data_IF_930143671976
#
_entry.id   IF_930143671976
#
_cell.length_a   1.000
_cell.length_b   1.000
_cell.length_c   1.000
_cell.angle_alpha   90.00
_cell.angle_beta   90.00
_cell.angle_gamma   90.00
#
_symmetry.space_group_name_H-M   'P 1'
#
loop_
_entity.id
_entity.type
_entity.pdbx_description
1 polymer ?
#
# COMPACT_ATOMS: atom_id res chain seq x y z
N UNK A 1 62.86 -44.71 -9.30
CA UNK A 1 62.46 -43.66 -9.74
C UNK A 1 60.99 -43.49 -10.19
N UNK A 2 60.59 -44.14 -10.70
CA UNK A 2 58.68 -44.95 -11.34
C UNK A 2 57.70 -44.40 -10.15
N UNK A 3 58.40 -44.84 -8.73
CA UNK A 3 57.40 -44.73 -7.91
C UNK A 3 57.22 -43.31 -6.89
N UNK A 4 58.71 -43.18 -7.09
CA UNK A 4 58.58 -41.39 -6.51
C UNK A 4 57.80 -40.14 -6.87
N UNK A 5 57.53 -40.70 -8.32
CA UNK A 5 56.86 -39.28 -9.32
C UNK A 5 55.32 -39.42 -9.23
N UNK A 6 54.94 -40.95 -9.36
CA UNK A 6 53.72 -41.09 -8.96
C UNK A 6 52.69 -40.87 -7.73
N UNK A 7 53.95 -40.76 -6.40
CA UNK A 7 53.62 -40.46 -5.48
C UNK A 7 53.22 -38.37 -4.88
N UNK A 8 54.16 -37.71 -6.07
CA UNK A 8 54.38 -36.81 -5.99
C UNK A 8 52.90 -35.99 -7.00
N UNK A 9 52.67 -36.35 -7.99
CA UNK A 9 51.58 -36.11 -9.17
C UNK A 9 50.06 -36.54 -8.15
N UNK A 10 49.91 -37.84 -7.52
CA UNK A 10 48.86 -37.80 -6.57
C UNK A 10 48.51 -36.77 -5.48
N UNK A 11 49.76 -36.47 -5.25
CA UNK A 11 49.56 -35.34 -3.91
C UNK A 11 49.45 -33.92 -4.53
N UNK A 12 49.63 -33.57 -5.56
CA UNK A 12 49.46 -32.36 -6.05
C UNK A 12 48.15 -32.74 -6.71
N UNK A 13 47.33 -33.54 -7.33
CA UNK A 13 46.05 -33.92 -7.85
C UNK A 13 45.00 -33.45 -6.24
N UNK A 14 45.73 -34.35 -5.07
CA UNK A 14 44.76 -34.02 -4.14
C UNK A 14 44.85 -32.39 -3.58
N UNK A 15 45.70 -31.90 -3.72
CA UNK A 15 45.63 -30.33 -3.16
C UNK A 15 45.22 -29.28 -4.06
N UNK A 16 45.20 -30.04 -5.46
CA UNK A 16 44.31 -29.16 -6.44
C UNK A 16 42.68 -29.40 -6.08
N UNK A 17 42.41 -30.65 -6.08
CA UNK A 17 40.78 -30.96 -6.45
C UNK A 17 40.58 -30.59 -4.88
N UNK A 18 41.16 -30.42 -3.29
CA UNK A 18 40.94 -29.37 -2.09
C UNK A 18 40.70 -27.30 -2.59
N UNK A 19 41.60 -27.34 -3.25
CA UNK A 19 42.27 -26.05 -3.81
C UNK A 19 40.72 -25.72 -4.55
N UNK A 20 40.69 -26.15 -5.35
CA UNK A 20 38.99 -25.98 -6.28
C UNK A 20 37.66 -26.85 -5.86
N UNK A 21 37.91 -27.82 -5.27
CA UNK A 21 36.77 -28.30 -4.98
C UNK A 21 35.95 -27.73 -3.70
N UNK A 22 36.89 -27.27 -2.79
CA UNK A 22 36.46 -26.28 -1.46
C UNK A 22 35.64 -24.54 -2.10
N UNK A 23 36.55 -23.95 -3.03
CA UNK A 23 35.93 -22.61 -3.09
C UNK A 23 34.28 -23.10 -4.32
N UNK A 24 34.64 -24.09 -5.25
CA UNK A 24 33.51 -24.61 -6.07
C UNK A 24 31.95 -25.15 -4.80
N UNK A 25 32.57 -26.12 -3.88
CA UNK A 25 31.44 -26.21 -3.30
C UNK A 25 30.53 -24.76 -2.21
N UNK A 26 31.27 -24.41 -1.52
CA UNK A 26 31.05 -23.50 -1.20
C UNK A 26 30.78 -22.06 -1.97
N UNK A 27 31.07 -21.71 -3.21
CA UNK A 27 29.80 -21.34 -4.59
C UNK A 27 28.88 -21.53 -5.05
N UNK A 28 28.58 -23.04 -4.59
CA UNK A 28 27.34 -23.87 -4.77
C UNK A 28 26.65 -24.07 -3.73
N UNK A 29 27.50 -23.52 -2.43
CA UNK A 29 26.21 -23.88 -1.62
C UNK A 29 25.82 -22.48 -1.35
N UNK A 30 26.34 -21.49 -1.67
CA UNK A 30 25.93 -20.11 -1.27
C UNK A 30 25.22 -19.80 -3.00
N UNK A 31 24.72 -20.64 -3.88
CA UNK A 31 24.15 -20.19 -5.01
C UNK A 31 23.02 -21.14 -5.08
N UNK A 32 23.23 -22.34 -3.64
CA UNK A 32 21.58 -23.58 -3.95
C UNK A 32 20.53 -22.79 -2.53
N UNK A 33 20.85 -22.03 -1.71
CA UNK A 33 20.49 -21.74 -0.46
C UNK A 33 20.27 -19.79 -0.74
N UNK A 34 20.35 -19.31 -1.84
CA UNK A 34 20.28 -17.78 -2.35
C UNK A 34 18.82 -17.35 -2.18
N UNK A 35 17.48 -17.57 -1.85
CA UNK A 35 16.64 -17.06 -0.99
C UNK A 35 17.06 -16.09 0.01
N UNK A 36 18.10 -15.16 -0.10
CA UNK A 36 18.53 -14.07 0.34
C UNK A 36 16.98 -13.74 1.26
N UNK A 37 16.44 -14.01 2.24
CA UNK A 37 15.64 -14.16 3.33
C UNK A 37 16.27 -12.67 4.24
N UNK A 38 16.37 -11.35 3.15
CA UNK A 38 16.80 -10.32 3.73
C UNK A 38 15.54 -10.43 4.75
N UNK A 39 15.77 -10.25 6.54
CA UNK A 39 14.75 -9.91 6.92
C UNK A 39 13.88 -8.70 7.07
N UNK A 40 12.73 -8.89 6.84
CA UNK A 40 11.82 -7.94 6.46
C UNK A 40 11.38 -7.40 7.71
N UNK A 41 10.74 -6.29 7.94
CA UNK A 41 10.48 -5.69 9.11
C UNK A 41 8.61 -6.24 9.12
N UNK A 42 8.00 -6.66 10.54
CA UNK A 42 7.04 -7.28 10.46
C UNK A 42 5.73 -5.72 10.28
N UNK A 43 4.66 -5.85 10.14
CA UNK A 43 3.70 -5.29 9.65
C UNK A 43 2.78 -5.12 11.11
N UNK A 44 2.32 -4.16 11.82
CA UNK A 44 1.61 -4.05 13.28
C UNK A 44 -0.21 -4.24 13.05
N UNK A 45 -0.58 -4.91 13.72
CA UNK A 45 -2.38 -4.76 13.34
C UNK A 45 -2.58 -4.66 14.72
N UNK A 46 -4.34 -4.62 14.71
CA UNK A 46 -4.92 -4.45 15.67
C UNK A 46 -4.83 -5.89 17.01
N UNK A 47 -4.38 -7.04 16.48
CA UNK A 47 -4.14 -8.36 16.94
C UNK A 47 -2.62 -8.70 17.06
N UNK A 48 -1.72 -8.24 16.89
CA UNK A 48 -0.55 -7.90 17.01
C UNK A 48 0.87 -7.90 15.48
N UNK A 49 1.30 -8.71 15.12
CA UNK A 49 2.28 -8.49 14.16
C UNK A 49 2.08 -9.46 13.18
N UNK A 50 2.40 -9.05 11.83
CA UNK A 50 2.45 -10.06 10.59
C UNK A 50 3.27 -9.94 9.82
N UNK A 51 4.29 -11.16 9.07
CA UNK A 51 5.01 -10.67 8.20
C UNK A 51 5.00 -10.20 6.83
N UNK A 52 3.96 -10.09 6.05
CA UNK A 52 3.83 -9.66 4.82
C UNK A 52 2.25 -9.07 4.86
N UNK A 53 2.65 -8.04 4.14
CA UNK A 53 1.58 -6.34 4.04
C UNK A 53 -0.04 -7.62 4.04
N UNK A 54 -1.26 -6.66 4.49
CA UNK A 54 -2.56 -6.87 4.55
C UNK A 54 -3.49 -6.31 4.58
N UNK A 55 -4.35 -6.11 4.33
CA UNK A 55 -5.57 -5.08 4.25
C UNK A 55 -5.61 -4.61 5.87
N UNK A 56 -5.37 -5.54 6.91
CA UNK A 56 -5.57 -5.27 8.65
C UNK A 56 -3.74 -4.74 8.97
N UNK A 57 -3.08 -4.38 7.59
CA UNK A 57 -2.03 -3.87 8.75
C UNK A 57 -2.09 -2.14 9.11
N UNK A 58 -1.87 -2.02 10.10
CA UNK A 58 -2.00 -0.48 10.90
C UNK A 58 -1.69 0.56 10.30
N UNK A 59 -2.10 1.35 9.65
CA UNK A 59 -1.42 2.50 8.90
C UNK A 59 -2.00 3.87 9.70
N UNK A 60 -1.19 5.01 9.91
CA UNK A 60 -1.29 6.10 10.78
C UNK A 60 -2.26 7.06 9.34
N UNK A 61 -3.58 7.56 9.85
CA UNK A 61 -4.33 8.04 9.33
C UNK A 61 -3.83 9.82 9.09
N UNK A 62 -4.14 10.15 7.82
CA UNK A 62 -3.75 11.71 7.57
C UNK A 62 -3.90 12.42 8.63
N UNK A 63 -3.02 13.21 8.98
CA UNK A 63 -3.10 14.53 9.93
C UNK A 63 -2.67 15.73 9.59
N UNK A 64 -2.75 16.78 10.00
CA UNK A 64 -2.85 18.14 10.19
C UNK A 64 -2.62 19.00 11.07
N UNK A 65 -1.65 19.59 11.46
CA UNK A 65 -1.32 19.66 13.12
C UNK A 65 0.15 21.08 12.64
N UNK A 66 0.04 21.95 14.13
CA UNK A 66 0.87 22.67 14.13
C UNK A 66 2.29 22.17 14.26
N UNK A 67 3.52 22.76 13.83
CA UNK A 67 4.41 22.71 14.02
C UNK A 67 5.18 23.75 15.69
N UNK A 68 6.63 23.00 15.75
CA UNK A 68 7.49 24.18 17.04
C UNK A 68 7.41 25.66 16.50
N UNK A 69 7.60 26.01 15.11
CA UNK A 69 7.56 27.04 14.27
C UNK A 69 6.44 27.71 14.10
N UNK A 70 4.98 27.49 14.60
CA UNK A 70 3.74 28.10 14.21
C UNK A 70 3.47 27.87 12.76
N UNK A 71 3.96 26.76 12.30
CA UNK A 71 3.40 26.26 11.16
C UNK A 71 2.35 25.20 10.90
N UNK A 72 2.02 25.35 9.90
CA UNK A 72 1.08 24.03 9.41
C UNK A 72 2.20 22.86 8.93
N UNK A 73 1.81 21.64 9.70
CA UNK A 73 2.49 20.50 9.02
C UNK A 73 1.51 19.55 8.71
N UNK A 74 1.53 18.93 7.49
CA UNK A 74 0.59 17.90 7.12
C UNK A 74 1.35 16.33 7.04
N UNK A 75 0.63 15.38 7.22
CA UNK A 75 1.29 14.41 7.09
C UNK A 75 1.60 13.78 6.00
N UNK A 76 1.40 14.35 4.63
CA UNK A 76 1.57 14.35 3.19
C UNK A 76 3.44 14.81 3.51
N UNK A 77 3.68 15.63 4.06
CA UNK A 77 5.20 15.19 3.85
C UNK A 77 5.95 14.58 4.17
N UNK A 78 5.29 13.33 5.17
CA UNK A 78 6.24 11.93 5.24
C UNK A 78 5.48 10.90 4.31
N UNK A 79 5.30 11.51 3.17
CA UNK A 79 4.78 10.33 1.98
C UNK A 79 6.53 9.83 1.79
N UNK A 80 6.56 8.78 1.32
CA UNK A 80 7.96 7.92 0.64
C UNK A 80 8.76 8.33 1.76
N UNK A 81 8.38 8.75 2.93
CA UNK A 81 10.10 8.66 4.17
C UNK A 81 9.44 8.22 5.40
N UNK A 82 10.67 7.20 5.64
CA UNK A 82 10.74 5.95 6.71
C UNK A 82 11.02 8.09 7.92
N UNK A 83 10.29 7.25 8.98
CA UNK A 83 9.92 8.35 10.05
C UNK A 83 9.86 7.68 11.61
N UNK A 84 9.99 8.05 13.08
CA UNK A 84 9.96 7.70 14.14
C UNK A 84 8.36 8.57 14.37
N UNK A 85 7.52 8.28 14.94
CA UNK A 85 7.02 9.06 15.94
C UNK A 85 7.17 8.13 17.50
N UNK A 86 7.32 9.96 17.78
CA UNK A 86 7.82 9.98 19.85
C UNK A 86 6.32 10.60 20.15
N UNK A 87 6.53 10.34 21.72
CA UNK A 87 4.58 10.64 22.18
C UNK A 87 5.45 11.34 23.18
N UNK A 88 5.37 12.76 24.16
CA UNK A 88 5.55 12.94 25.18
C UNK A 88 5.11 14.90 25.70
N UNK A 89 4.81 15.18 26.55
CA UNK A 89 4.61 15.57 26.77
C UNK A 89 5.87 17.09 27.51
N UNK A 90 6.16 18.35 27.30
CA UNK A 90 7.64 18.75 26.91
C UNK A 90 7.84 19.04 28.61
N UNK A 91 6.84 19.16 29.93
CA UNK A 91 6.69 19.56 31.18
C UNK A 91 6.78 17.95 31.92
N UNK A 92 7.42 16.57 31.55
CA UNK A 92 7.43 15.64 31.68
C UNK A 92 8.68 15.46 32.28
N UNK A 93 8.77 14.56 33.49
CA UNK A 93 10.09 14.35 34.73
C UNK A 93 11.25 14.17 33.51
N UNK A 94 11.00 13.44 32.79
CA UNK A 94 12.36 12.14 31.90
C UNK A 94 12.08 12.55 30.55
N UNK A 95 11.38 13.44 30.08
CA UNK A 95 11.63 14.11 28.51
C UNK A 95 12.63 14.64 28.17
N UNK A 96 13.91 15.03 28.92
CA UNK A 96 14.99 15.63 28.62
C UNK A 96 16.00 14.68 27.96
N UNK A 97 16.15 13.20 29.26
CA UNK A 97 16.58 12.52 28.91
C UNK A 97 16.37 11.76 27.63
N UNK A 98 15.10 11.45 27.22
CA UNK A 98 14.16 11.29 25.89
C UNK A 98 14.30 12.00 24.62
N UNK A 99 14.89 12.47 25.00
CA UNK A 99 14.88 13.70 24.06
C UNK A 99 16.22 13.48 23.19
N UNK A 100 17.22 13.47 24.28
CA UNK A 100 18.89 13.34 24.02
C UNK A 100 18.81 11.75 23.41
N UNK A 101 18.11 10.73 23.57
CA UNK A 101 18.29 9.41 22.60
C UNK A 101 17.82 9.45 21.35
N UNK A 102 17.03 10.58 21.69
CA UNK A 102 16.47 10.72 19.87
C UNK A 102 17.35 11.57 19.22
N UNK A 103 18.46 12.28 19.48
CA UNK A 103 19.33 13.09 19.23
C UNK A 103 20.49 12.06 18.55
N UNK A 104 20.39 10.58 18.48
CA UNK A 104 21.34 9.33 17.88
C UNK A 104 20.95 9.36 16.55
N UNK A 105 19.57 8.86 16.51
CA UNK A 105 19.47 8.35 15.33
C UNK A 105 18.85 9.68 14.41
N UNK A 106 18.22 11.19 14.88
CA UNK A 106 18.99 12.34 14.23
C UNK A 106 19.79 12.36 13.66
N UNK A 107 20.93 12.28 14.31
CA UNK A 107 22.73 12.48 13.57
C UNK A 107 22.75 11.83 12.86
N UNK A 108 22.71 10.52 12.98
CA UNK A 108 22.81 9.24 12.04
C UNK A 108 22.34 9.57 11.00
N UNK A 109 21.37 9.99 10.38
CA UNK A 109 20.68 10.15 9.57
C UNK A 109 20.50 11.51 9.13
N UNK A 110 21.51 12.46 9.50
CA UNK A 110 20.55 14.19 9.41
C UNK A 110 21.51 14.49 7.69
N UNK A 111 22.03 13.57 7.08
CA UNK A 111 21.86 13.40 5.39
C UNK A 111 21.16 12.80 4.91
N UNK A 112 20.70 12.38 5.15
CA UNK A 112 19.30 11.50 4.52
C UNK A 112 17.97 12.05 4.14
N UNK A 113 17.75 12.58 3.40
CA UNK A 113 16.70 13.57 2.91
C UNK A 113 15.24 12.89 3.72
N UNK A 114 15.15 11.23 3.12
CA UNK A 114 13.89 10.38 3.39
C UNK A 114 14.04 9.56 4.86
N UNK A 115 14.32 10.16 5.57
CA UNK A 115 14.28 9.90 7.07
C UNK A 115 13.68 11.22 8.20
N UNK A 116 12.54 10.77 9.12
CA UNK A 116 12.19 12.13 9.57
C UNK A 116 11.90 11.62 11.19
N UNK A 117 12.14 12.74 12.36
CA UNK A 117 11.42 12.43 13.58
C UNK A 117 10.21 13.36 13.92
N UNK A 118 9.25 12.94 13.83
CA UNK A 118 8.43 13.54 14.23
C UNK A 118 7.52 13.05 16.07
N UNK A 119 7.62 14.81 16.89
CA UNK A 119 7.00 14.48 18.08
C UNK A 119 6.04 15.08 18.25
N UNK A 120 5.08 14.15 18.93
CA UNK A 120 3.37 14.50 19.22
C UNK A 120 3.35 14.51 20.20
N UNK A 121 2.85 16.12 20.91
CA UNK A 121 2.78 16.42 22.18
C UNK A 121 1.75 15.63 23.01
N UNK A 122 1.81 15.20 24.08
CA UNK A 122 0.49 14.74 24.85
C UNK A 122 -0.18 15.49 25.78
N UNK A 123 -0.03 16.39 25.50
CA UNK A 123 -0.45 17.83 26.53
C UNK A 123 -0.29 19.11 25.67
N UNK A 124 -1.78 19.32 24.59
CA UNK A 124 -1.75 19.76 23.80
C UNK A 124 -1.84 21.62 24.44
N UNK A 125 -2.49 21.98 25.70
CA UNK A 125 -2.84 22.97 26.21
C UNK A 125 -1.46 23.64 27.08
N UNK A 126 -0.53 22.65 27.42
CA UNK A 126 0.60 23.09 27.52
C UNK A 126 1.44 23.87 26.35
N UNK A 127 1.73 22.58 25.96
CA UNK A 127 2.68 22.59 24.54
C UNK A 127 2.16 23.25 23.51
N UNK A 128 2.12 24.81 23.70
CA UNK A 128 1.79 25.29 22.68
C UNK A 128 3.18 25.36 21.79
N UNK A 129 2.81 26.28 20.37
CA UNK A 129 3.83 26.38 19.53
C UNK A 129 5.21 26.87 20.16
N UNK A 130 4.46 28.35 20.65
CA UNK A 130 6.17 28.91 21.46
C UNK A 130 7.01 28.50 22.60
N UNK A 131 6.06 27.24 23.48
CA UNK A 131 6.74 26.31 24.72
C UNK A 131 7.42 25.00 23.55
N UNK A 132 7.06 24.78 22.52
CA UNK A 132 8.00 23.43 21.84
C UNK A 132 8.92 24.30 21.31
N UNK A 133 8.85 25.48 20.77
CA UNK A 133 9.87 26.18 20.37
C UNK A 133 11.31 26.27 21.07
N UNK A 134 10.83 26.46 22.25
CA UNK A 134 12.05 26.63 23.39
C UNK A 134 12.60 25.31 23.61
N UNK A 135 11.74 24.54 24.04
CA UNK A 135 12.10 23.10 24.32
C UNK A 135 12.77 22.92 23.66
N UNK A 136 12.88 22.91 21.87
CA UNK A 136 13.50 22.37 20.82
C UNK A 136 14.87 23.37 21.04
N UNK A 137 15.29 24.45 20.87
CA UNK A 137 16.04 25.34 21.27
C UNK A 137 17.08 24.62 22.36
N UNK A 138 17.17 24.58 23.95
CA UNK A 138 17.15 24.21 24.76
C UNK A 138 17.45 22.25 24.52
N UNK A 139 16.79 21.29 23.82
CA UNK A 139 17.36 20.12 24.26
C UNK A 139 17.92 19.43 22.75
N UNK A 140 17.93 20.39 21.58
CA UNK A 140 18.24 19.76 20.72
C UNK A 140 19.70 19.97 20.35
N UNK A 141 19.94 21.20 20.37
CA UNK A 141 21.57 21.83 20.34
C UNK A 141 21.56 22.24 19.01
N UNK A 142 21.10 21.76 17.66
CA UNK A 142 21.78 21.64 16.41
C UNK A 142 20.54 22.42 15.40
N UNK A 143 21.01 23.63 15.22
CA UNK A 143 20.57 23.94 14.05
C UNK A 143 20.36 23.42 12.82
N UNK A 144 20.94 22.09 12.58
CA UNK A 144 21.38 21.26 11.57
C UNK A 144 19.79 20.20 11.05
N UNK A 145 19.41 20.34 12.12
CA UNK A 145 17.97 19.40 12.00
C UNK A 145 16.84 20.03 11.62
N UNK A 146 17.25 21.57 10.83
CA UNK A 146 15.94 21.92 10.43
C UNK A 146 14.68 21.41 9.62
N UNK A 147 13.88 21.38 9.66
CA UNK A 147 13.22 20.50 8.79
C UNK A 147 12.87 18.76 9.18
N UNK A 148 13.62 18.40 9.54
CA UNK A 148 13.40 16.51 9.84
C UNK A 148 13.02 16.43 10.92
N UNK A 149 13.33 16.89 12.15
CA UNK A 149 12.57 16.57 13.45
C UNK A 149 11.40 17.95 13.69
N UNK A 150 10.35 17.22 13.48
CA UNK A 150 9.20 18.11 13.59
C UNK A 150 8.42 18.03 15.37
N UNK A 151 8.24 18.85 15.71
CA UNK A 151 7.87 18.96 17.19
C UNK A 151 6.32 19.45 17.33
N UNK A 152 5.14 18.59 17.48
CA UNK A 152 3.74 19.12 16.56
C UNK A 152 2.80 19.12 17.96
N UNK A 153 1.97 20.40 17.58
CA UNK A 153 0.28 20.35 18.55
C UNK A 153 -0.81 20.66 18.16
N UNK A 154 -1.54 21.04 18.57
CA UNK A 154 -2.93 21.08 17.73
C UNK A 154 -3.95 21.15 18.81
N UNK A 155 -4.99 20.35 18.43
CA UNK A 155 -6.03 20.69 19.72
C UNK A 155 -6.15 19.25 20.00
N UNK A 156 -5.93 19.25 21.67
CA UNK A 156 -6.13 18.31 22.50
C UNK A 156 -7.05 16.54 22.21
N UNK A 157 -7.91 16.89 21.51
CA UNK A 157 -8.78 15.58 21.17
C UNK A 157 -8.83 15.47 20.13
N UNK A 158 -7.97 16.19 18.88
CA UNK A 158 -7.63 15.33 17.55
C UNK A 158 -6.20 14.33 17.64
N UNK A 159 -5.44 15.01 19.06
CA UNK A 159 -4.00 13.97 19.09
C UNK A 159 -3.83 13.24 19.49
N UNK A 160 -5.47 13.19 20.74
CA UNK A 160 -5.29 11.71 21.62
C UNK A 160 -6.14 10.89 19.98
N UNK A 161 -7.27 11.32 19.50
CA UNK A 161 -7.96 10.36 18.55
C UNK A 161 -6.73 9.50 17.95
N UNK A 162 -5.50 10.57 17.11
CA UNK A 162 -4.59 10.16 16.24
C UNK A 162 -3.78 9.28 16.98
N UNK A 163 -3.26 9.54 18.44
CA UNK A 163 -2.71 8.67 18.82
C UNK A 163 -3.33 7.46 18.79
N UNK A 164 -4.52 7.28 19.65
CA UNK A 164 -5.36 6.14 19.45
C UNK A 164 -5.37 4.90 18.32
N UNK A 165 -6.16 6.10 17.80
CA UNK A 165 -6.47 5.25 16.18
C UNK A 165 -5.00 4.95 15.22
N UNK A 166 -4.33 5.56 15.15
CA UNK A 166 -3.54 5.50 14.47
C UNK A 166 -2.10 4.24 14.81
N UNK A 167 -1.69 4.66 16.13
CA UNK A 167 -0.64 4.06 16.78
C UNK A 167 -0.70 3.24 18.26
N UNK A 168 -2.05 2.93 18.11
CA UNK A 168 -3.01 2.22 19.06
C UNK A 168 -2.07 1.90 20.32
N UNK A 169 -2.38 3.52 20.79
CA UNK A 169 -2.03 3.57 22.00
C UNK A 169 -3.21 3.97 22.86
N UNK A 170 -2.99 3.31 24.38
CA UNK A 170 -4.31 3.58 25.40
C UNK A 170 -3.69 4.53 26.25
N UNK A 171 -3.86 5.41 26.76
CA UNK A 171 -3.74 6.98 27.54
C UNK A 171 -4.09 6.09 28.79
N UNK A 172 -3.16 5.52 29.94
CA UNK A 172 -3.54 5.75 31.55
C UNK A 172 -3.97 6.64 31.85
N UNK A 173 -4.90 6.69 32.54
CA UNK A 173 -5.69 8.17 33.25
C UNK A 173 -5.21 8.46 34.57
N UNK A 174 -4.32 7.10 35.06
CA UNK A 174 -3.47 7.73 36.39
C UNK A 174 -2.47 8.31 35.93
N UNK A 175 -1.29 7.93 34.65
CA UNK A 175 -0.32 8.13 34.25
C UNK A 175 -0.41 9.05 32.66
N UNK A 176 -1.23 9.86 32.20
CA UNK A 176 -1.49 10.12 31.00
C UNK A 176 -0.11 10.25 30.45
N UNK A 177 0.22 10.95 30.49
CA UNK A 177 2.30 11.42 30.59
C UNK A 177 3.22 9.99 30.08
N UNK A 178 2.92 8.97 30.35
CA UNK A 178 3.99 7.88 30.54
C UNK A 178 4.37 7.33 29.23
N UNK A 179 4.10 7.79 28.35
CA UNK A 179 4.49 7.04 27.16
C UNK A 179 5.83 7.18 26.67
N UNK A 180 6.66 6.02 26.92
CA UNK A 180 8.29 5.57 26.55
C UNK A 180 8.15 4.74 25.17
N UNK A 181 7.19 5.28 23.93
CA UNK A 181 7.18 4.18 23.44
C UNK A 181 7.93 5.29 21.68
N UNK A 182 8.46 4.43 20.93
CA UNK A 182 8.60 5.20 19.91
C UNK A 182 8.07 4.30 18.62
N UNK A 183 7.48 4.65 17.64
CA UNK A 183 7.06 3.87 16.72
C UNK A 183 7.79 3.96 15.52
N UNK A 184 8.42 3.20 14.40
CA UNK A 184 9.00 3.60 13.29
C UNK A 184 7.42 2.80 12.49
N UNK A 185 7.63 4.55 11.08
CA UNK A 185 6.82 4.21 10.28
C UNK A 185 7.47 4.11 8.80
N UNK A 186 6.71 3.32 7.76
CA UNK A 186 7.10 3.40 6.76
C UNK A 186 6.78 4.73 5.70
N UNK A 187 7.33 4.88 4.57
CA UNK A 187 6.93 5.51 3.65
C UNK A 187 5.68 5.39 2.94
N UNK A 188 4.77 4.13 3.36
CA UNK A 188 3.57 4.51 2.97
C UNK A 188 2.62 5.19 4.15
N UNK A 189 3.29 4.93 5.15
CA UNK A 189 2.32 5.21 6.85
C UNK A 189 2.11 4.09 7.64
N UNK A 190 2.63 2.96 6.85
CA UNK A 190 2.13 1.86 7.88
C UNK A 190 3.45 1.56 9.28
N UNK A 191 2.45 0.91 10.53
CA UNK A 191 3.39 0.81 11.54
C UNK A 191 4.78 -0.28 11.46
N UNK A 192 5.76 -0.08 11.04
CA UNK A 192 7.08 -1.79 11.09
C UNK A 192 7.07 -1.66 12.49
N UNK A 193 7.60 -1.18 12.95
CA UNK A 193 8.45 -1.34 14.68
C UNK A 193 8.33 -0.33 16.17
N UNK A 194 8.30 -1.14 17.28
CA UNK A 194 7.85 -0.22 18.31
C UNK A 194 8.75 -0.46 19.30
N UNK A 195 9.18 0.40 19.92
CA UNK A 195 10.58 0.54 20.90
C UNK A 195 10.18 1.03 22.02
N UNK A 196 11.07 1.10 23.01
CA UNK A 196 10.70 1.19 24.60
C UNK A 196 11.97 2.64 24.60
N UNK A 197 11.58 3.84 24.55
CA UNK A 197 12.52 5.09 24.62
C UNK A 197 13.83 5.05 25.86
N UNK A 198 13.41 4.57 26.66
CA UNK A 198 13.77 4.51 28.11
C UNK A 198 15.17 3.50 27.66
N UNK A 199 15.46 2.28 27.09
CA UNK A 199 16.09 1.50 25.98
C UNK A 199 17.23 1.98 25.65
N UNK A 200 18.54 2.28 26.20
CA UNK A 200 19.97 2.65 24.92
C UNK A 200 19.62 1.51 23.56
N UNK A 201 19.42 0.28 24.03
CA UNK A 201 19.38 -0.72 23.17
C UNK A 201 18.47 -0.82 22.37
N UNK A 202 17.05 -0.25 22.96
CA UNK A 202 16.39 -0.12 21.75
C UNK A 202 16.15 0.92 21.19
N UNK A 203 16.89 1.86 20.93
CA UNK A 203 17.25 3.46 20.07
C UNK A 203 18.08 2.68 19.18
N UNK A 204 19.00 1.76 19.51
CA UNK A 204 19.91 0.82 18.48
C UNK A 204 18.95 0.40 17.59
N UNK A 205 18.29 -0.62 18.38
CA UNK A 205 17.75 -1.63 17.52
C UNK A 205 16.65 -0.90 16.33
N UNK A 206 16.15 0.44 16.66
CA UNK A 206 15.27 1.30 15.96
C UNK A 206 16.36 1.95 15.07
N UNK A 207 17.38 2.13 15.13
CA UNK A 207 18.48 2.45 14.04
C UNK A 207 18.84 1.63 12.69
N UNK A 208 18.84 0.42 13.38
CA UNK A 208 19.54 -1.03 12.69
C UNK A 208 17.94 -1.09 11.93
N UNK A 209 16.97 -1.08 12.48
CA UNK A 209 15.47 -1.08 11.66
C UNK A 209 15.24 -0.25 10.63
N UNK A 210 15.55 0.88 10.82
CA UNK A 210 15.38 2.06 9.63
C UNK A 210 16.05 1.80 8.63
N UNK A 211 17.63 1.94 8.42
CA UNK A 211 18.54 0.99 7.54
C UNK A 211 17.60 -0.19 7.20
N UNK A 212 17.16 -1.40 7.94
CA UNK A 212 16.61 -2.44 6.95
C UNK A 212 15.21 -2.02 6.39
N UNK A 213 14.57 -0.80 6.39
CA UNK A 213 13.47 0.05 5.96
C UNK A 213 13.80 0.61 4.67
N UNK A 214 14.70 1.24 4.74
CA UNK A 214 15.21 1.89 3.50
C UNK A 214 15.88 1.26 2.59
N UNK A 215 16.26 0.01 2.50
CA UNK A 215 16.65 -1.10 1.65
C UNK A 215 15.55 -1.64 1.12
N UNK A 216 14.67 -1.75 2.01
CA UNK A 216 12.86 -2.26 1.31
C UNK A 216 12.93 -1.60 0.56
N UNK A 217 12.80 0.04 0.76
CA UNK A 217 12.05 1.01 -0.28
C UNK A 217 12.98 1.15 -1.10
N UNK A 218 13.89 0.90 -1.37
CA UNK A 218 14.95 1.04 -2.46
C UNK A 218 15.08 0.13 -3.47
N UNK A 219 14.84 -1.57 -2.89
CA UNK A 219 14.39 -2.70 -3.67
C UNK A 219 12.97 -2.24 -4.40
N UNK A 220 12.63 -2.17 -3.56
CA UNK A 220 10.69 -1.91 -4.28
C UNK A 220 10.68 -0.96 -5.57
N UNK A 221 11.70 0.00 -5.20
CA UNK A 221 11.77 1.19 -6.29
C UNK A 221 12.69 0.92 -7.36
N UNK A 222 13.67 0.03 -7.19
CA UNK A 222 14.43 -0.45 -7.95
C UNK A 222 13.47 -1.60 -9.28
N UNK A 223 13.32 -1.90 -8.29
CA UNK A 223 11.99 -3.40 -8.84
C UNK A 223 10.90 -2.61 -10.25
N UNK A 224 10.11 -1.26 -9.34
CA UNK A 224 9.50 -0.28 -10.16
C UNK A 224 9.96 0.32 -11.23
N UNK A 225 11.36 0.71 -11.23
CA UNK A 225 12.12 1.45 -12.61
C UNK A 225 11.99 0.34 -13.05
N UNK A 226 12.81 -1.06 -12.63
CA UNK A 226 12.82 -1.87 -13.54
C UNK A 226 11.91 -2.49 -14.73
N UNK A 227 10.56 -2.55 -14.03
CA UNK A 227 9.33 -2.72 -14.56
C UNK A 227 8.98 -1.45 -15.63
N UNK A 228 8.96 -0.60 -15.25
CA UNK A 228 8.95 0.42 -16.38
C UNK A 228 9.29 0.95 -17.43
N UNK A 229 10.76 0.68 -17.14
CA UNK A 229 12.19 0.44 -18.46
C UNK A 229 11.58 -0.60 -19.43
N UNK A 230 10.94 -2.06 -19.19
CA UNK A 230 10.47 -2.92 -19.44
C UNK A 230 9.09 -2.73 -20.23
N UNK A 231 8.07 -2.26 -19.35
CA UNK A 231 6.73 -1.46 -20.20
C UNK A 231 6.65 -0.82 -20.95
N UNK A 232 7.55 0.37 -21.17
CA UNK A 232 8.43 1.53 -22.08
C UNK A 232 8.45 0.85 -23.37
N UNK A 233 9.38 -0.15 -23.49
CA UNK A 233 9.70 -1.25 -24.62
C UNK A 233 8.45 -1.78 -25.19
N UNK A 234 7.21 -2.27 -24.45
CA UNK A 234 6.11 -2.95 -25.57
C UNK A 234 5.42 -2.28 -26.06
N UNK A 235 4.88 -2.81 -27.38
CA UNK A 235 4.06 -1.63 -28.20
C UNK A 235 2.83 -1.67 -26.99
N UNK A 236 2.14 -0.15 -27.73
CA UNK A 236 0.76 0.25 -26.64
C UNK A 236 -0.47 -0.70 -26.58
N UNK A 237 -1.24 -0.65 -25.41
CA UNK A 237 -2.01 -1.48 -25.47
C UNK A 237 -3.35 -1.48 -27.08
N UNK A 238 -3.87 -2.25 -27.56
CA UNK A 238 -4.75 -2.28 -28.53
C UNK A 238 -5.99 -1.34 -27.73
N UNK A 239 -6.41 -0.83 -29.20
CA UNK A 239 -7.93 -0.49 -28.64
C UNK A 239 -9.06 -1.48 -29.26
N UNK A 240 -9.87 -2.06 -28.35
CA UNK A 240 -10.58 -2.88 -29.16
C UNK A 240 -12.23 -2.60 -29.19
N UNK A 241 -12.44 -3.14 -29.88
CA UNK A 241 -13.61 -3.45 -30.63
C UNK A 241 -13.68 -2.32 -32.08
N UNK A 242 -15.33 -1.89 -32.25
CA UNK A 242 -14.98 -1.55 -33.86
C UNK A 242 -14.54 0.07 -33.86
N UNK A 243 -13.94 0.30 -34.96
CA UNK A 243 -13.27 1.61 -35.03
C UNK A 243 -14.19 3.02 -34.48
N UNK A 244 -13.59 3.62 -33.71
CA UNK A 244 -14.27 4.57 -32.87
C UNK A 244 -15.15 4.63 -31.50
N UNK A 245 -15.24 3.33 -31.41
CA UNK A 245 -16.27 3.19 -30.09
C UNK A 245 -15.40 3.25 -29.03
N UNK A 246 -16.40 3.48 -28.04
CA UNK A 246 -16.13 4.11 -26.91
C UNK A 246 -17.63 3.29 -26.35
N UNK A 247 -17.50 3.10 -25.06
CA UNK A 247 -18.71 3.05 -23.83
C UNK A 247 -19.42 4.24 -23.88
N UNK A 248 -20.63 3.73 -24.19
CA UNK A 248 -21.35 4.21 -24.12
C UNK A 248 -22.30 5.01 -22.75
N UNK A 249 -22.97 6.09 -23.11
CA UNK A 249 -23.24 6.90 -21.70
C UNK A 249 -24.42 5.64 -21.40
N UNK A 250 -24.23 5.81 -19.34
CA UNK A 250 -25.19 5.31 -18.93
C UNK A 250 -25.64 6.19 -17.65
N UNK A 251 -26.50 5.52 -17.50
CA UNK A 251 -27.16 5.87 -15.93
C UNK A 251 -27.90 4.50 -15.19
N UNK A 252 -27.35 4.51 -14.19
CA UNK A 252 -27.38 3.68 -13.09
C UNK A 252 -28.20 4.20 -11.57
N UNK A 253 -28.02 3.07 -10.87
CA UNK A 253 -27.78 2.81 -9.28
C UNK A 253 -27.02 2.73 -8.22
N UNK A 254 -25.90 3.66 -7.78
CA UNK A 254 -24.95 2.77 -6.91
C UNK A 254 -25.32 2.16 -5.42
N UNK A 255 -24.49 1.64 -5.22
CA UNK A 255 -25.17 0.96 -3.86
C UNK A 255 -25.69 1.46 -2.60
N UNK A 256 -25.24 2.98 -2.52
CA UNK A 256 -25.78 3.99 -1.38
C UNK A 256 -27.30 4.80 -2.00
N UNK A 257 -27.67 4.10 -2.95
CA UNK A 257 -28.88 4.25 -3.79
C UNK A 257 -29.12 5.77 -4.73
N UNK A 258 -27.84 6.41 -4.11
CA UNK A 258 -27.84 7.40 -5.43
C UNK A 258 -27.76 6.92 -6.93
N UNK A 259 -28.10 8.15 -8.21
CA UNK A 259 -27.54 7.99 -9.60
C UNK A 259 -25.91 8.30 -9.78
N UNK A 260 -25.50 6.95 -10.21
CA UNK A 260 -24.40 6.99 -10.89
C UNK A 260 -24.35 6.59 -12.72
N UNK A 261 -23.33 7.39 -13.09
CA UNK A 261 -23.68 7.70 -14.30
C UNK A 261 -22.33 8.03 -15.03
N UNK A 262 -22.01 7.93 -16.31
CA UNK A 262 -20.92 7.89 -17.05
C UNK A 262 -19.81 9.15 -16.39
N UNK A 263 -21.11 10.08 -15.61
CA UNK A 263 -19.94 11.57 -15.86
C UNK A 263 -19.39 11.06 -14.35
N UNK A 264 -19.91 10.49 -13.60
CA UNK A 264 -18.81 9.96 -12.69
C UNK A 264 -17.74 8.55 -12.37
N UNK A 265 -17.28 8.33 -14.12
CA UNK A 265 -16.41 7.63 -14.41
C UNK A 265 -15.41 8.54 -15.29
N UNK A 266 -15.87 9.57 -15.59
CA UNK A 266 -14.91 10.52 -16.81
C UNK A 266 -13.65 11.01 -16.13
N UNK A 267 -12.86 10.61 -17.45
CA UNK A 267 -11.41 11.28 -17.27
C UNK A 267 -11.10 9.80 -15.99
N UNK A 268 -11.18 9.01 -15.73
CA UNK A 268 -10.83 7.54 -14.97
C UNK A 268 -10.47 6.10 -15.96
N UNK A 269 -9.66 5.54 -15.35
CA UNK A 269 -9.43 4.01 -16.08
C UNK A 269 -10.56 3.47 -15.35
N UNK A 270 -11.03 1.99 -15.95
CA UNK A 270 -11.83 1.60 -14.78
C UNK A 270 -11.71 -0.18 -15.34
N UNK A 271 -12.14 -0.97 -14.39
CA UNK A 271 -12.06 -2.43 -14.61
C UNK A 271 -13.42 -2.56 -14.17
N UNK A 272 -13.77 -3.59 -15.38
CA UNK A 272 -15.60 -3.36 -15.09
C UNK A 272 -15.99 -4.94 -15.11
N UNK A 273 -17.01 -5.31 -13.91
CA UNK A 273 -17.61 -6.72 -14.77
C UNK A 273 -19.13 -7.04 -14.58
N UNK A 274 -19.43 -7.56 -14.73
CA UNK A 274 -20.94 -8.10 -14.67
C UNK A 274 -20.83 -9.33 -13.57
N UNK A 275 -21.88 -9.01 -12.77
CA UNK A 275 -22.30 -10.30 -11.68
C UNK A 275 -23.35 -10.18 -10.92
N UNK A 276 -23.94 -10.88 -9.93
CA UNK A 276 -24.95 -11.12 -9.04
C UNK A 276 -24.74 -11.82 -7.77
N UNK A 277 -25.04 -11.09 -6.89
CA UNK A 277 -25.11 -11.62 -5.19
C UNK A 277 -25.51 -12.86 -5.09
N UNK A 278 -25.94 -13.37 -5.48
CA UNK A 278 -27.09 -14.82 -5.56
C UNK A 278 -26.05 -16.13 -6.13
N UNK A 279 -24.99 -15.82 -7.48
CA UNK A 279 -24.33 -16.49 -7.62
C UNK A 279 -23.65 -17.27 -7.23
N UNK A 280 -23.76 -19.08 -7.08
CA UNK A 280 -22.86 -19.67 -5.78
C UNK A 280 -21.81 -19.97 -6.68
N UNK A 281 -21.27 -20.04 -7.68
CA UNK A 281 -19.91 -20.47 -8.50
C UNK A 281 -19.08 -19.61 -8.83
N UNK A 282 -18.63 -18.61 -9.72
CA UNK A 282 -17.70 -17.57 -10.56
C UNK A 282 -18.03 -16.67 -9.77
N UNK A 283 -19.14 -16.29 -9.38
CA UNK A 283 -18.93 -14.11 -8.86
C UNK A 283 -18.00 -14.47 -7.56
N UNK A 284 -18.02 -15.46 -6.40
CA UNK A 284 -17.57 -15.25 -5.17
C UNK A 284 -15.81 -15.08 -5.12
N UNK A 285 -15.28 -15.76 -7.02
CA UNK A 285 -13.87 -15.88 -7.20
C UNK A 285 -13.48 -14.75 -7.90
N UNK A 286 -14.85 -14.00 -8.79
CA UNK A 286 -14.42 -12.85 -9.15
C UNK A 286 -14.23 -11.34 -8.53
N UNK A 287 -15.60 -11.80 -7.01
CA UNK A 287 -15.13 -10.58 -6.28
C UNK A 287 -14.51 -10.52 -5.24
N UNK A 288 -13.63 -12.24 -5.14
CA UNK A 288 -12.36 -11.93 -4.04
C UNK A 288 -11.56 -11.40 -4.97
N UNK A 289 -11.12 -11.73 -6.62
CA UNK A 289 -10.18 -11.01 -7.21
C UNK A 289 -10.03 -9.63 -7.20
N UNK A 290 -11.68 -8.20 -7.10
CA UNK A 290 -11.85 -7.41 -7.22
C UNK A 290 -11.80 -6.99 -5.93
N UNK A 291 -11.97 -7.73 -5.22
CA UNK A 291 -11.09 -6.95 -3.48
C UNK A 291 -9.57 -6.91 -3.54
N UNK A 292 -9.02 -8.18 -3.61
CA UNK A 292 -7.34 -8.39 -4.29
C UNK A 292 -7.25 -6.41 -5.02
N UNK A 293 -7.93 -5.87 -6.46
CA UNK A 293 -7.29 -5.73 -6.98
C UNK A 293 -7.70 -4.51 -6.54
N UNK A 294 -8.90 -3.90 -5.42
CA UNK A 294 -8.68 -2.77 -4.13
C UNK A 294 -7.47 -2.65 -4.00
N UNK A 295 -6.95 -3.69 -3.00
CA UNK A 295 -6.14 -3.64 -2.48
C UNK A 295 -5.25 -3.12 -3.42
N UNK A 296 -4.10 -3.56 -4.39
CA UNK A 296 -3.39 -3.65 -5.22
C UNK A 296 -3.43 -1.92 -5.48
N UNK A 297 -4.92 -1.56 -6.17
CA UNK A 297 -4.86 -0.09 -6.04
C UNK A 297 -4.58 0.63 -5.73
N UNK A 298 -4.73 0.65 -3.92
CA UNK A 298 -4.30 1.42 -2.84
C UNK A 298 -3.47 1.53 -2.49
N UNK A 299 -2.54 0.46 -2.71
CA UNK A 299 -1.07 0.64 -2.35
C UNK A 299 -0.20 1.06 -3.22
N UNK A 300 -0.80 1.36 -4.77
CA UNK A 300 -0.07 1.84 -5.46
C UNK A 300 -0.40 3.11 -5.53
N UNK A 301 -1.35 4.13 -4.40
CA UNK A 301 -1.43 5.20 -4.63
C UNK A 301 -2.38 5.49 -6.19
N UNK A 302 -3.16 4.06 -6.53
CA UNK A 302 -3.61 4.54 -8.01
C UNK A 302 -5.59 4.63 -7.86
N UNK A 303 -5.83 4.62 -6.46
CA UNK A 303 -7.08 4.66 -6.16
C UNK A 303 -8.14 5.82 -7.00
N UNK A 304 -7.45 6.89 -6.92
CA UNK A 304 -8.39 8.30 -7.43
C UNK A 304 -8.12 8.15 -9.03
N UNK A 305 -7.37 7.42 -10.09
CA UNK A 305 -6.98 7.08 -11.48
C UNK A 305 -7.72 5.42 -11.89
N UNK A 306 -8.33 4.70 -10.97
CA UNK A 306 -8.64 3.81 -11.36
C UNK A 306 -10.12 3.59 -10.45
N UNK A 307 -11.12 3.10 -11.09
CA UNK A 307 -12.56 2.66 -10.56
C UNK A 307 -12.26 0.78 -10.91
N UNK A 308 -12.74 0.42 -9.46
CA UNK A 308 -13.44 -0.85 -9.35
C UNK A 308 -14.86 -0.47 -9.80
N UNK A 309 -15.66 -1.20 -11.00
CA UNK A 309 -17.19 -1.11 -11.76
C UNK A 309 -18.01 -2.33 -11.67
N UNK A 310 -18.74 -2.59 -11.05
CA UNK A 310 -18.85 -4.13 -10.84
C UNK A 310 -20.81 -3.75 -11.21
N UNK A 311 -21.33 -4.63 -12.09
CA UNK A 311 -22.43 -4.29 -12.59
C UNK A 311 -23.44 -5.30 -12.19
N UNK A 312 -24.32 -5.31 -11.31
CA UNK A 312 -25.11 -6.88 -11.04
C UNK A 312 -26.13 -7.05 -12.30
N UNK A 313 -26.25 -8.26 -12.81
CA UNK A 313 -27.57 -8.44 -13.91
C UNK A 313 -28.35 -8.78 -13.21
N UNK A 314 -28.61 -8.97 -12.35
CA UNK A 314 -30.00 -9.44 -11.60
C UNK A 314 -30.49 -8.26 -10.85
N UNK A 315 -31.51 -7.39 -11.11
CA UNK A 315 -31.54 -5.76 -10.48
C UNK A 315 -32.54 -6.63 -9.54
N UNK A 316 -33.82 -7.37 -10.16
CA UNK A 316 -34.60 -7.73 -9.81
C UNK A 316 -34.00 -8.40 -8.00
N UNK A 317 -33.42 -8.65 -7.87
CA UNK A 317 -32.73 -9.24 -6.50
C UNK A 317 -31.85 -8.47 -5.99
N UNK A 318 -30.76 -7.46 -6.49
CA UNK A 318 -29.85 -7.45 -6.04
C UNK A 318 -29.85 -5.44 -6.16
N UNK A 319 -31.21 -5.12 -5.09
CA UNK A 319 -31.08 -3.78 -4.43
C UNK A 319 -30.02 -3.15 -4.01
N UNK A 320 -29.93 -1.63 -4.06
CA UNK A 320 -28.57 -1.53 -3.52
C UNK A 320 -28.74 -1.21 -2.29
N UNK A 321 -29.21 -1.93 -1.28
CA UNK A 321 -28.90 -2.15 0.05
C UNK A 321 -28.41 -3.48 0.13
N UNK A 322 -28.90 -4.48 -0.84
CA UNK A 322 -28.26 -5.41 -1.20
C UNK A 322 -26.90 -5.83 -1.52
N UNK A 323 -26.63 -5.09 -2.52
CA UNK A 323 -25.16 -4.48 -3.23
C UNK A 323 -24.34 -4.11 -1.89
N UNK A 324 -24.87 -3.27 -0.69
CA UNK A 324 -24.03 -2.35 0.16
C UNK A 324 -23.84 -3.80 0.85
N UNK A 325 -24.46 -4.05 1.54
CA UNK A 325 -23.84 -5.58 2.30
C UNK A 325 -23.30 -6.78 1.95
N UNK A 326 -23.53 -7.00 0.58
CA UNK A 326 -22.71 -7.77 0.01
C UNK A 326 -20.85 -7.10 -0.17
N UNK A 327 -20.83 -5.79 -0.48
CA UNK A 327 -19.68 -5.04 -0.82
C UNK A 327 -19.04 -5.35 0.88
N UNK A 328 -19.49 -4.97 1.85
CA UNK A 328 -19.39 -5.11 2.98
C UNK A 328 -18.56 -5.86 3.49
N UNK A 329 -18.70 -7.21 3.22
CA UNK A 329 -18.64 -8.92 3.34
C UNK A 329 -17.32 -8.88 2.77
N UNK A 330 -16.98 -8.14 1.74
CA UNK A 330 -15.99 -7.92 1.11
C UNK A 330 -14.72 -7.28 1.40
N UNK A 331 -15.11 -6.34 2.30
CA UNK A 331 -13.93 -5.16 2.97
C UNK A 331 -14.27 -4.12 1.63
N UNK A 332 -15.16 -3.85 0.71
CA UNK A 332 -15.47 -2.63 -0.55
C UNK A 332 -14.85 -1.20 0.39
N UNK A 333 -14.38 -0.84 -0.35
CA UNK A 333 -14.38 0.88 -0.45
C UNK A 333 -15.23 1.87 -1.05
N UNK A 334 -16.23 1.85 -1.33
CA UNK A 334 -17.29 2.78 -2.29
C UNK A 334 -16.47 3.74 -3.21
N UNK A 335 -15.04 4.37 -2.48
CA UNK A 335 -14.59 5.46 -3.09
C UNK A 335 -13.89 4.63 -4.46
N UNK A 336 -12.96 3.30 -4.23
CA UNK A 336 -12.49 2.51 -5.01
C UNK A 336 -13.07 1.92 -6.00
N UNK A 337 -14.23 1.02 -5.39
CA UNK A 337 -14.86 0.01 -5.97
C UNK A 337 -16.50 0.75 -5.46
N UNK A 338 -16.91 0.36 -7.20
CA UNK A 338 -18.76 0.49 -6.84
C UNK A 338 -19.13 -0.19 -7.31
N UNK A 339 -20.62 -0.98 -7.02
CA UNK A 339 -21.54 -1.63 -7.66
C UNK A 339 -22.32 -1.12 -7.76
N UNK A 340 -23.12 -1.38 -8.78
CA UNK A 340 -24.55 -0.86 -9.56
C UNK A 340 -25.66 -1.59 -10.05
N UNK A 341 -26.51 -1.01 -9.87
CA UNK A 341 -27.54 -2.04 -10.25
C UNK A 341 -28.84 -1.01 -11.39
N UNK A 342 -30.23 -1.34 -12.00
CA UNK A 342 -30.42 0.01 -12.86
C UNK A 342 -31.78 -1.08 -13.68
N UNK A 343 -32.03 -0.60 -14.58
CA UNK A 343 -32.88 -1.49 -15.20
C UNK A 343 -32.45 -2.19 -15.98
N UNK A 344 -32.86 -3.11 -15.84
CA UNK A 344 -32.39 -4.65 -16.38
C UNK A 344 -31.80 -4.89 -17.84
N UNK A 345 -32.43 -4.01 -18.84
CA UNK A 345 -32.57 -3.82 -20.19
C UNK A 345 -31.85 -3.02 -20.24
N UNK A 346 -31.14 -1.72 -19.77
CA UNK A 346 -30.17 -0.91 -19.62
C UNK A 346 -28.83 -1.68 -19.40
N UNK A 347 -28.86 -2.58 -18.30
CA UNK A 347 -27.69 -3.16 -18.02
C UNK A 347 -27.09 -4.58 -19.08
N UNK A 348 -28.23 -5.09 -19.53
CA UNK A 348 -27.76 -5.97 -20.79
C UNK A 348 -27.76 -5.34 -22.13
N UNK A 349 -28.15 -4.23 -22.27
CA UNK A 349 -27.33 -3.59 -23.53
C UNK A 349 -26.28 -3.33 -23.27
N UNK A 350 -25.75 -2.67 -21.97
CA UNK A 350 -24.72 -1.77 -21.74
C UNK A 350 -23.41 -3.14 -22.07
N UNK A 351 -23.94 -4.21 -21.39
CA UNK A 351 -22.93 -5.40 -21.47
C UNK A 351 -22.72 -5.77 -23.06
N UNK A 352 -23.80 -6.15 -23.87
CA UNK A 352 -23.39 -6.59 -24.82
C UNK A 352 -22.75 -5.70 -25.90
N UNK A 353 -23.54 -4.21 -25.70
CA UNK A 353 -23.61 -3.38 -26.90
C UNK A 353 -22.08 -2.00 -26.46
N UNK A 354 -22.19 -2.20 -25.42
CA UNK A 354 -20.87 -1.10 -24.52
C UNK A 354 -19.95 -1.82 -24.48
N UNK A 355 -19.85 -3.23 -23.84
CA UNK A 355 -18.66 -3.83 -23.20
C UNK A 355 -18.61 -4.82 -23.96
N UNK A 356 -19.44 -5.48 -24.97
CA UNK A 356 -19.07 -6.31 -25.89
C UNK A 356 -18.74 -7.67 -24.82
N UNK A 357 -19.83 -7.97 -23.68
CA UNK A 357 -19.38 -9.12 -23.02
C UNK A 357 -21.12 -9.77 -23.00
N UNK A 358 -20.95 -11.34 -22.81
CA UNK A 358 -22.10 -11.71 -22.59
C UNK A 358 -23.03 -11.52 -21.36
N UNK A 359 -24.07 -10.70 -21.34
CA UNK A 359 -24.98 -11.45 -20.24
C UNK A 359 -26.43 -11.47 -20.88
N UNK A 360 -27.27 -12.67 -20.77
CA UNK A 360 -28.29 -13.33 -20.96
C UNK A 360 -29.29 -14.11 -20.38
N UNK A 361 -30.64 -14.13 -20.04
CA UNK A 361 -31.10 -15.16 -19.21
C UNK A 361 -31.00 -16.56 -19.91
N UNK A 362 -31.04 -17.62 -19.41
CA UNK A 362 -30.96 -18.81 -19.62
C UNK A 362 -31.50 -20.10 -18.15
N UNK A 363 -32.70 -20.61 -19.16
CA UNK A 363 -33.05 -21.54 -17.81
C UNK A 363 -32.14 -22.82 -17.58
N UNK A 364 -31.40 -22.72 -18.17
CA UNK A 364 -30.56 -23.65 -17.94
C UNK A 364 -29.02 -23.39 -16.78
N UNK A 365 -28.73 -22.11 -17.02
CA UNK A 365 -27.77 -21.19 -16.09
C UNK A 365 -28.17 -21.19 -14.67
N UNK A 366 -27.17 -21.54 -13.51
CA UNK A 366 -27.43 -21.57 -12.13
C UNK A 366 -27.41 -20.21 -11.68
N UNK A 367 -29.14 -19.99 -11.66
CA UNK A 367 -29.27 -18.42 -10.76
C UNK A 367 -30.74 -18.32 -12.14
N UNK A 368 -30.23 -18.66 -13.34
CA UNK A 368 -31.41 -17.89 -14.27
C UNK A 368 -30.57 -16.93 -15.33
N UNK A 369 -29.12 -17.07 -15.24
CA UNK A 369 -28.23 -15.82 -15.81
C UNK A 369 -27.12 -16.25 -16.18
N UNK A 370 -26.70 -16.00 -16.98
CA UNK A 370 -25.21 -16.45 -17.67
C UNK A 370 -24.73 -14.85 -18.01
N UNK A 371 -23.34 -14.74 -17.24
CA UNK A 371 -22.64 -13.73 -17.77
C UNK A 371 -21.13 -14.18 -18.06
N UNK A 372 -20.95 -13.35 -18.36
CA UNK A 372 -19.18 -13.42 -18.56
C UNK A 372 -18.62 -13.65 -17.09
N UNK A 373 -17.28 -14.11 -17.30
CA UNK A 373 -16.29 -14.10 -16.25
C UNK A 373 -15.43 -13.41 -16.44
N UNK A 374 -15.21 -12.17 -17.30
CA UNK A 374 -14.49 -11.69 -17.94
C UNK A 374 -14.49 -10.21 -17.38
N UNK A 375 -12.88 -9.65 -16.72
CA UNK A 375 -12.71 -8.49 -16.74
C UNK A 375 -12.41 -7.43 -17.87
N UNK A 376 -13.33 -6.24 -17.98
CA UNK A 376 -13.15 -5.60 -18.85
C UNK A 376 -12.02 -4.60 -18.74
N UNK A 377 -10.76 -4.28 -18.62
CA UNK A 377 -10.04 -2.82 -18.46
C UNK A 377 -10.71 -1.72 -20.05
N UNK A 378 -11.04 -0.36 -18.93
CA UNK A 378 -11.30 0.72 -19.92
C UNK A 378 -10.61 1.62 -19.10
N UNK A 379 -9.69 2.55 -20.64
CA UNK A 379 -9.08 3.74 -20.37
C UNK A 379 -9.85 5.16 -19.97
N UNK A 380 -8.69 6.20 -19.79
CA UNK A 380 -9.62 7.36 -19.37
C UNK A 380 -10.47 8.01 -20.61
N UNK A 381 -10.45 7.05 -21.66
CA UNK A 381 -10.92 7.84 -22.81
C UNK A 381 -12.27 6.94 -23.47
N UNK A 382 -12.91 6.17 -22.33
CA UNK A 382 -14.16 5.21 -22.19
C UNK A 382 -13.90 4.25 -23.86
N UNK A 383 -12.34 4.21 -24.03
CA UNK A 383 -11.93 2.61 -24.51
C UNK A 383 -11.89 1.59 -24.25
N UNK A 384 -12.57 0.45 -24.79
CA UNK A 384 -11.42 -0.72 -24.36
C UNK A 384 -10.64 -0.79 -24.43
N UNK A 385 -9.67 -1.40 -23.76
CA UNK A 385 -8.10 -1.67 -23.93
C UNK A 385 -7.53 -3.72 -23.81
N UNK A 386 -8.32 -4.00 -22.54
CA UNK A 386 -8.42 -5.67 -22.86
C UNK A 386 -9.52 -6.15 -22.07
N UNK A 387 -9.15 -7.63 -22.20
CA UNK A 387 -9.96 -8.69 -21.17
C UNK A 387 -9.31 -9.71 -20.62
N UNK A 388 -9.88 -9.72 -19.06
CA UNK A 388 -9.00 -10.91 -18.53
C UNK A 388 -10.15 -11.83 -18.12
N UNK A 389 -9.89 -12.92 -17.79
CA UNK A 389 -10.30 -13.76 -16.90
C UNK A 389 -10.37 -13.51 -15.78
N UNK A 390 -11.59 -13.21 -15.06
CA UNK A 390 -11.44 -12.55 -13.83
C UNK A 390 -11.39 -14.38 -13.21
N UNK A 391 -11.17 -15.12 -12.68
CA UNK A 391 -11.49 -16.50 -12.22
C UNK A 391 -9.99 -16.37 -12.17
N UNK A 392 -8.69 -16.09 -13.14
CA UNK A 392 -7.54 -16.49 -13.41
C UNK A 392 -6.67 -15.36 -12.61
N UNK A 393 -6.12 -15.59 -11.60
CA UNK A 393 -5.42 -15.01 -11.05
C UNK A 393 -3.75 -14.24 -11.87
N UNK A 394 -3.68 -15.00 -12.91
CA UNK A 394 -2.62 -14.96 -13.78
C UNK A 394 -2.88 -13.74 -14.68
N UNK A 395 -4.02 -14.09 -15.15
CA UNK A 395 -4.98 -13.17 -16.14
C UNK A 395 -4.80 -11.51 -15.09
N UNK A 396 -5.62 -11.68 -13.90
CA UNK A 396 -5.87 -10.80 -12.96
C UNK A 396 -4.82 -9.85 -12.68
N UNK A 397 -3.02 -10.66 -13.14
CA UNK A 397 -1.93 -10.07 -12.24
C UNK A 397 -1.74 -9.00 -14.20
N UNK A 398 -2.01 -9.98 -15.08
CA UNK A 398 -1.63 -9.05 -16.17
C UNK A 398 -2.58 -7.88 -16.00
N UNK A 399 -3.97 -7.97 -15.78
CA UNK A 399 -4.62 -6.86 -15.78
C UNK A 399 -3.81 -5.68 -15.16
N UNK A 400 -3.58 -5.84 -14.06
CA UNK A 400 -2.80 -5.02 -12.96
C UNK A 400 -1.81 -4.40 -13.94
N UNK A 401 -0.89 -5.30 -14.76
CA UNK A 401 0.28 -4.27 -15.08
C UNK A 401 -0.15 -3.47 -16.33
N UNK A 402 -1.45 -3.93 -17.47
CA UNK A 402 -1.97 -3.37 -17.88
C UNK A 402 -2.43 -1.49 -17.74
N UNK A 403 -3.38 -1.98 -16.85
CA UNK A 403 -3.31 -0.49 -15.96
C UNK A 403 -2.37 -0.12 -15.80
N UNK A 404 -1.14 -0.40 -14.83
CA UNK A 404 -0.47 0.57 -14.58
C UNK A 404 0.33 0.87 -16.43
N UNK A 405 0.45 0.14 -17.29
CA UNK A 405 0.89 0.78 -18.35
C UNK A 405 -0.12 1.90 -18.92
N UNK A 406 -1.20 1.80 -19.13
CA UNK A 406 -2.27 3.05 -19.88
C UNK A 406 -1.73 3.90 -18.51
N UNK A 407 -1.45 3.96 -16.92
CA UNK A 407 -1.11 5.15 -16.22
C UNK A 407 -0.38 5.55 -16.33
N UNK A 408 0.86 4.75 -16.79
CA UNK A 408 2.84 5.36 -16.75
C UNK A 408 2.50 5.84 -18.27
N UNK A 409 2.44 5.50 -18.82
CA UNK A 409 1.87 6.38 -20.55
C UNK A 409 0.94 6.74 -21.10
N UNK A 410 0.46 8.01 -20.85
CA UNK A 410 -1.34 8.59 -21.03
C UNK A 410 -0.90 9.00 -22.28
N UNK A 411 -1.65 8.89 -23.60
CA UNK A 411 -1.42 8.55 -24.70
C UNK A 411 -1.54 10.25 -24.97
N UNK A 412 -0.56 11.12 -25.89
CA UNK A 412 -1.11 12.28 -26.07
C UNK A 412 -2.75 12.67 -26.14
N UNK A 413 -3.24 13.50 -25.33
CA UNK A 413 -4.45 14.47 -25.97
C UNK A 413 -4.15 14.98 -27.26
N UNK A 414 -5.43 14.92 -27.74
CA UNK A 414 -5.17 14.97 -29.21
C UNK A 414 -5.30 16.62 -29.99
#
# INVERSE_FOLDING_TARGET
MKNRVRYTVRKYVYLLSIMLGLPLTGLLILGIDGDHHFNTLPYYTDSGTIEKWTERAQRVEPFSLINHEDESFDSKELEGKVWIAAFFPTNAPHVAQFTKQLLWPNFRYRDESDIMTVCFTLDANYDQPEVLKKYVERNTRYNGFSGKWQFLTGEQDRIDKLIRDSFMIQRDEAEPNNIATLWLVDGQGYLRGVYHAASEDAIKDAVEDIALLQKEMDEASYERKKTLERLDKEPPLPVLGPAGHTVPAFALIASDSTEFSHRDVNGRMRIVDFFFTRCPTICPIMSSQMSRLQSLLIDRGMQNEVLLLSHSVDPSHDTPERLSAYGEKLGRNPAVWEMVTGEKEAIFDLARNGYFLTAIESDTAVGGIFHSDIFALVDSKNRIRGYYDGTSTEEVDKLMMDVYRLWITPEPIP
#
